data_IF_149144182758
#
_entry.id   IF_149144182758
#
_cell.length_a   1.000
_cell.length_b   1.000
_cell.length_c   1.000
_cell.angle_alpha   90.00
_cell.angle_beta   90.00
_cell.angle_gamma   90.00
#
_symmetry.space_group_name_H-M   'P 1'
#
loop_
_entity.id
_entity.type
_entity.pdbx_description
1 polymer ?
#
# COMPACT_ATOMS: atom_id res chain seq x y z
N UNK A 1 -7.02 -23.47 12.54
CA UNK A 1 -6.61 -22.61 13.09
C UNK A 1 -5.52 -22.24 14.65
N UNK A 2 -6.49 -21.98 15.50
CA UNK A 2 -6.54 -21.16 16.46
C UNK A 2 -5.66 -21.55 17.61
N UNK A 3 -6.01 -23.12 17.56
CA UNK A 3 -4.71 -23.36 19.08
C UNK A 3 -3.47 -23.87 18.66
N UNK A 4 -3.16 -23.61 17.05
CA UNK A 4 -2.02 -23.78 16.95
C UNK A 4 -1.63 -22.71 17.08
N UNK A 5 -2.27 -20.88 16.37
CA UNK A 5 -1.33 -19.79 17.16
C UNK A 5 -1.08 -19.77 18.29
N UNK A 6 -2.28 -20.50 19.48
CA UNK A 6 -2.11 -20.48 20.71
C UNK A 6 -0.76 -20.93 21.23
N UNK A 7 -0.50 -21.99 20.40
CA UNK A 7 0.61 -22.90 20.61
C UNK A 7 2.26 -21.78 20.20
N UNK A 8 1.94 -21.68 18.53
CA UNK A 8 3.16 -20.46 18.84
C UNK A 8 3.17 -19.34 19.79
N UNK A 9 2.65 -18.56 20.25
CA UNK A 9 2.55 -18.08 21.29
C UNK A 9 3.48 -18.49 22.30
N UNK A 10 2.69 -19.54 22.91
CA UNK A 10 3.42 -20.10 23.84
C UNK A 10 5.27 -20.29 23.59
N UNK A 11 5.47 -21.05 22.74
CA UNK A 11 6.66 -21.27 22.20
C UNK A 11 7.46 -19.67 22.18
N UNK A 12 7.08 -18.65 22.02
CA UNK A 12 7.80 -17.61 21.80
C UNK A 12 8.30 -17.21 23.61
N UNK A 13 7.35 -18.00 24.99
CA UNK A 13 8.10 -17.76 25.66
C UNK A 13 9.31 -18.77 26.48
N UNK A 14 9.45 -19.84 25.30
CA UNK A 14 10.92 -20.61 25.70
C UNK A 14 11.59 -19.98 24.69
N UNK A 15 13.23 -20.29 25.44
CA UNK A 15 14.50 -20.15 24.67
C UNK A 15 14.39 -21.32 23.48
N UNK A 16 14.17 -21.32 22.25
CA UNK A 16 14.40 -22.62 21.66
C UNK A 16 14.44 -22.07 20.13
N UNK A 17 15.02 -22.83 19.30
CA UNK A 17 14.91 -22.78 17.99
C UNK A 17 13.74 -22.38 17.03
N UNK A 18 13.33 -21.63 16.25
CA UNK A 18 11.85 -20.88 15.87
C UNK A 18 12.15 -20.98 14.00
N UNK A 19 11.20 -21.17 13.64
CA UNK A 19 10.65 -21.31 12.22
C UNK A 19 10.04 -19.79 11.97
N UNK A 20 10.61 -18.92 11.42
CA UNK A 20 9.44 -17.56 11.30
C UNK A 20 9.13 -17.27 10.07
N UNK A 21 7.97 -17.42 9.81
CA UNK A 21 7.14 -17.52 8.24
C UNK A 21 6.54 -16.06 8.39
N UNK A 22 7.43 -15.49 7.22
CA UNK A 22 7.14 -13.40 7.55
C UNK A 22 6.50 -13.24 6.41
N UNK A 23 5.34 -11.86 6.67
CA UNK A 23 5.00 -11.60 5.21
C UNK A 23 5.73 -9.77 4.85
N UNK A 24 5.13 -9.72 3.94
CA UNK A 24 5.73 -8.45 3.88
C UNK A 24 5.51 -7.41 4.17
N UNK A 25 6.43 -5.98 4.31
CA UNK A 25 6.18 -5.20 5.39
C UNK A 25 4.64 -4.14 5.12
N UNK A 26 4.28 -4.04 4.14
CA UNK A 26 2.83 -3.80 3.88
C UNK A 26 1.96 -4.29 4.78
N UNK A 27 2.31 -5.69 4.98
CA UNK A 27 1.52 -7.05 5.58
C UNK A 27 -0.10 -6.30 5.50
N UNK A 28 -0.16 -7.01 4.16
CA UNK A 28 -1.67 -6.70 3.75
C UNK A 28 -2.35 -8.30 3.39
N UNK A 29 -3.55 -8.84 2.88
CA UNK A 29 -4.21 -9.81 2.71
C UNK A 29 -3.29 -11.14 2.46
N UNK A 30 -2.50 -10.49 1.71
CA UNK A 30 -1.62 -12.00 0.71
C UNK A 30 -0.59 -12.18 1.62
N UNK A 31 0.45 -11.44 2.06
CA UNK A 31 1.30 -11.62 3.23
C UNK A 31 0.90 -11.93 4.60
N UNK A 32 -0.37 -11.33 4.88
CA UNK A 32 -0.45 -12.50 6.37
C UNK A 32 -1.27 -13.75 5.90
N UNK A 33 -2.51 -13.90 5.27
CA UNK A 33 -2.64 -15.38 4.40
C UNK A 33 -1.60 -16.40 4.30
N UNK A 34 -0.64 -15.42 3.63
CA UNK A 34 -0.12 -16.74 2.85
C UNK A 34 1.46 -17.09 4.62
N UNK A 35 1.65 -16.43 5.34
CA UNK A 35 1.96 -16.19 5.88
C UNK A 35 1.28 -17.61 7.34
N UNK A 36 0.18 -17.35 7.94
CA UNK A 36 -0.80 -18.27 8.51
C UNK A 36 -0.72 -19.64 8.00
N UNK A 37 -1.20 -19.40 7.01
CA UNK A 37 -1.89 -20.99 6.30
C UNK A 37 -0.03 -21.57 6.04
N UNK A 38 0.90 -20.90 5.49
CA UNK A 38 2.40 -21.98 5.07
C UNK A 38 2.81 -22.19 6.21
N UNK A 39 2.75 -21.51 7.33
CA UNK A 39 3.09 -21.92 8.75
C UNK A 39 2.63 -23.40 9.00
N UNK A 40 0.99 -22.93 8.98
CA UNK A 40 0.48 -23.48 10.02
C UNK A 40 0.41 -25.48 9.09
N UNK A 41 0.42 -25.13 7.65
CA UNK A 41 1.13 -26.31 7.02
C UNK A 41 2.33 -27.24 7.68
N UNK A 42 3.39 -26.60 7.47
CA UNK A 42 4.50 -26.34 7.74
C UNK A 42 4.74 -27.35 9.14
N UNK A 43 4.19 -26.82 10.51
CA UNK A 43 3.89 -27.07 11.47
C UNK A 43 2.82 -28.64 11.83
N UNK A 44 2.58 -28.79 10.51
CA UNK A 44 1.37 -30.19 10.16
C UNK A 44 2.08 -31.30 9.56
N UNK A 45 3.23 -30.95 8.51
CA UNK A 45 3.65 -31.62 7.51
C UNK A 45 4.88 -32.47 8.27
N UNK A 46 5.84 -31.33 9.06
CA UNK A 46 7.31 -31.79 9.53
C UNK A 46 7.48 -32.66 10.71
N UNK A 47 8.02 -33.61 10.67
CA UNK A 47 7.92 -34.68 11.44
C UNK A 47 8.63 -34.37 12.70
N UNK A 48 9.66 -33.68 12.88
CA UNK A 48 10.50 -32.74 13.67
C UNK A 48 9.49 -31.95 14.63
N UNK A 49 10.45 -31.96 15.92
CA UNK A 49 9.68 -30.75 16.90
C UNK A 49 9.68 -29.20 16.95
N UNK A 50 9.48 -28.85 15.42
CA UNK A 50 10.03 -27.63 14.83
C UNK A 50 9.15 -26.99 15.24
N UNK A 51 9.10 -25.51 15.42
CA UNK A 51 7.77 -24.88 15.84
C UNK A 51 7.98 -23.26 14.64
N UNK A 52 7.00 -23.28 13.50
CA UNK A 52 6.75 -22.60 12.87
C UNK A 52 5.80 -21.56 13.26
N UNK A 53 6.30 -20.09 13.25
CA UNK A 53 5.24 -18.88 13.48
C UNK A 53 5.46 -17.85 12.45
N UNK A 54 4.17 -18.12 12.57
CA UNK A 54 3.61 -16.68 11.55
C UNK A 54 3.41 -15.51 12.04
N UNK A 55 4.37 -14.48 11.62
CA UNK A 55 4.13 -13.12 12.05
C UNK A 55 3.52 -11.90 11.15
N UNK A 56 2.97 -11.17 11.15
CA UNK A 56 2.46 -9.87 10.57
C UNK A 56 3.75 -8.83 10.61
N UNK A 57 4.34 -8.87 9.93
CA UNK A 57 5.07 -7.47 9.58
C UNK A 57 4.97 -6.43 9.63
N UNK A 58 4.15 -5.71 10.94
CA UNK A 58 3.73 -4.43 11.50
C UNK A 58 3.92 -5.05 12.89
N UNK A 59 3.56 -3.53 13.34
CA UNK A 59 3.46 -3.11 14.70
C UNK A 59 1.98 -3.62 15.14
N UNK A 60 1.49 -4.59 16.12
CA UNK A 60 0.62 -4.52 16.64
C UNK A 60 -1.12 -3.37 16.52
N UNK A 61 -0.46 -2.42 16.93
CA UNK A 61 -1.33 -1.15 16.97
C UNK A 61 -1.33 -1.03 14.76
N UNK A 62 -1.23 -1.63 14.64
CA UNK A 62 -1.13 -1.00 13.15
C UNK A 62 -2.07 -1.71 12.27
N UNK A 63 -2.66 -3.22 12.95
CA UNK A 63 -3.29 -4.30 12.63
C UNK A 63 -4.91 -3.48 12.21
N UNK A 64 -5.54 -2.36 13.03
CA UNK A 64 -6.81 -1.68 12.50
C UNK A 64 -6.83 -1.05 11.40
N UNK A 65 -5.68 -0.27 11.16
CA UNK A 65 -5.65 -0.04 9.51
C UNK A 65 -6.10 -0.87 8.39
N UNK A 66 -5.78 -2.12 8.71
CA UNK A 66 -6.00 -2.98 7.79
C UNK A 66 -7.37 -3.37 7.64
N UNK A 67 -8.26 -3.08 7.51
CA UNK A 67 -9.46 -3.01 7.88
C UNK A 67 -10.25 -4.57 7.09
N UNK A 68 -9.62 -4.58 6.26
CA UNK A 68 -9.89 -5.88 5.21
C UNK A 68 -9.24 -7.09 6.22
N UNK A 69 -8.26 -7.49 6.31
CA UNK A 69 -7.67 -8.28 7.30
C UNK A 69 -8.23 -8.65 8.54
N UNK A 70 -8.61 -7.35 9.86
CA UNK A 70 -9.51 -7.37 10.50
C UNK A 70 -10.88 -7.80 10.18
N UNK A 71 -11.55 -7.63 9.27
CA UNK A 71 -12.82 -8.06 8.70
C UNK A 71 -12.86 -9.74 8.90
N UNK A 72 -11.66 -9.75 7.71
CA UNK A 72 -11.77 -11.23 7.25
C UNK A 72 -11.54 -12.27 8.11
N UNK A 73 -10.39 -12.17 9.65
CA UNK A 73 -9.76 -12.91 10.76
C UNK A 73 -11.27 -12.81 11.72
N UNK A 74 -11.98 -12.05 11.88
CA UNK A 74 -13.17 -11.71 12.37
C UNK A 74 -14.65 -12.77 11.75
N UNK A 75 -14.71 -12.70 10.49
CA UNK A 75 -15.50 -13.56 9.86
C UNK A 75 -14.90 -14.85 9.23
N UNK A 76 -13.88 -15.60 9.92
CA UNK A 76 -13.39 -16.95 9.76
C UNK A 76 -12.81 -17.41 11.43
N UNK A 77 -13.37 -16.80 12.52
CA UNK A 77 -13.39 -16.73 13.28
C UNK A 77 -11.45 -16.83 14.05
N UNK A 78 -10.69 -16.55 13.56
CA UNK A 78 -9.59 -15.99 14.11
C UNK A 78 -9.34 -14.83 15.30
N UNK A 79 -9.29 -14.63 16.42
CA UNK A 79 -8.81 -13.74 17.36
C UNK A 79 -7.58 -12.71 17.10
N UNK A 80 -7.47 -11.43 17.17
CA UNK A 80 -6.57 -10.79 16.95
C UNK A 80 -5.03 -11.28 17.88
N UNK A 81 -6.01 -11.50 19.56
CA UNK A 81 -4.72 -11.56 20.93
C UNK A 81 -4.41 -13.10 20.23
N UNK A 82 -4.26 -13.79 19.56
CA UNK A 82 -3.26 -14.49 19.04
C UNK A 82 -2.32 -14.81 17.88
N UNK A 83 -2.76 -13.73 17.39
CA UNK A 83 -1.71 -13.30 16.08
C UNK A 83 -0.15 -12.95 16.76
N UNK A 84 0.75 -12.90 16.12
CA UNK A 84 1.81 -12.07 16.86
C UNK A 84 2.99 -10.93 15.62
N UNK A 85 3.34 -10.21 16.22
CA UNK A 85 3.81 -9.00 15.48
C UNK A 85 4.85 -8.79 15.56
N UNK A 86 5.47 -7.60 14.41
CA UNK A 86 6.93 -7.20 14.37
C UNK A 86 7.10 -6.94 15.84
N UNK A 87 7.03 -6.54 16.52
CA UNK A 87 7.39 -5.82 17.61
C UNK A 87 6.98 -6.99 19.54
N UNK A 88 6.29 -7.57 18.72
CA UNK A 88 6.41 -8.74 19.69
C UNK A 88 7.58 -10.16 19.81
N UNK A 89 8.54 -9.76 18.95
CA UNK A 89 9.79 -10.88 18.42
C UNK A 89 10.68 -10.14 18.01
N UNK A 90 11.84 -10.26 18.60
CA UNK A 90 12.77 -9.91 18.44
C UNK A 90 14.08 -10.91 18.11
N UNK A 91 13.85 -10.66 16.38
CA UNK A 91 14.27 -11.48 15.32
C UNK A 91 15.77 -11.43 15.23
N UNK A 92 16.49 -10.31 15.58
CA UNK A 92 17.78 -10.21 15.77
C UNK A 92 18.53 -10.72 17.06
N UNK A 93 17.69 -10.92 18.18
CA UNK A 93 18.18 -11.55 19.66
C UNK A 93 18.01 -12.81 18.75
N UNK A 94 17.06 -13.50 18.40
CA UNK A 94 17.23 -14.88 17.98
C UNK A 94 18.19 -15.11 16.46
N UNK A 95 18.34 -14.44 16.47
CA UNK A 95 19.67 -14.81 14.86
C UNK A 95 21.06 -14.66 15.65
N UNK A 96 20.97 -13.39 16.64
CA UNK A 96 22.45 -13.66 17.80
C UNK A 96 22.58 -14.42 18.30
N UNK A 97 21.60 -15.62 18.60
CA UNK A 97 21.54 -16.77 19.46
C UNK A 97 21.62 -17.88 18.57
N UNK A 98 21.75 -18.10 17.57
CA UNK A 98 21.50 -19.15 16.75
C UNK A 98 20.53 -19.70 16.37
N UNK A 99 19.24 -18.99 17.03
CA UNK A 99 17.66 -20.10 16.65
C UNK A 99 16.79 -19.55 16.37
N UNK A 100 17.05 -18.61 14.51
CA UNK A 100 16.57 -17.91 13.77
C UNK A 100 16.25 -19.39 12.91
N UNK A 101 15.37 -18.79 11.99
CA UNK A 101 15.27 -19.30 10.68
C UNK A 101 14.12 -18.47 9.85
N UNK A 102 14.56 -18.45 8.61
CA UNK A 102 13.59 -17.40 8.27
C UNK A 102 12.84 -17.88 7.19
N UNK A 103 11.66 -17.85 6.74
CA UNK A 103 10.73 -18.04 5.37
C UNK A 103 10.02 -17.12 5.23
N UNK A 104 10.14 -16.48 3.76
CA UNK A 104 9.61 -15.86 3.41
C UNK A 104 8.81 -15.85 2.18
N UNK A 105 7.66 -15.22 2.69
CA UNK A 105 6.73 -15.10 1.80
C UNK A 105 6.61 -13.91 0.94
N UNK A 106 5.21 -13.45 -0.03
CA UNK A 106 5.09 -12.79 -0.68
C UNK A 106 5.84 -11.46 -0.90
N UNK A 107 7.02 -11.70 -0.63
CA UNK A 107 8.58 -10.99 -0.63
C UNK A 107 9.52 -11.98 -0.47
N UNK A 108 10.47 -11.56 -1.66
CA UNK A 108 12.30 -12.15 -1.95
C UNK A 108 13.00 -11.01 -1.24
N UNK A 109 12.98 -9.88 -0.68
CA UNK A 109 14.05 -8.86 -0.25
C UNK A 109 13.59 -8.34 0.74
N UNK A 110 14.44 -8.87 1.87
CA UNK A 110 13.87 -8.00 3.52
C UNK A 110 14.19 -6.23 3.62
N UNK A 111 13.68 -5.68 4.85
CA UNK A 111 13.61 -4.21 5.40
C UNK A 111 14.96 -3.88 5.51
N UNK A 112 15.52 -2.46 5.12
CA UNK A 112 16.73 -2.56 5.38
C UNK A 112 16.89 -2.89 6.90
N UNK A 113 16.49 -2.46 7.64
CA UNK A 113 16.30 -2.79 8.66
C UNK A 113 16.27 -4.65 9.15
N UNK A 114 16.55 -5.06 8.43
CA UNK A 114 16.42 -6.84 8.69
C UNK A 114 17.37 -7.13 7.71
N UNK A 115 18.07 -6.64 6.93
CA UNK A 115 19.09 -6.63 6.15
C UNK A 115 20.33 -7.56 6.89
N UNK A 116 20.64 -7.53 8.18
CA UNK A 116 21.02 -8.27 9.00
C UNK A 116 20.79 -9.67 9.35
N UNK A 117 19.95 -9.89 8.47
CA UNK A 117 18.79 -11.22 9.28
C UNK A 117 18.76 -12.00 7.52
N UNK A 118 19.68 -11.67 6.31
CA UNK A 118 19.92 -12.30 5.25
C UNK A 118 20.08 -13.81 5.01
N UNK A 119 21.08 -14.42 6.05
CA UNK A 119 21.70 -15.58 6.02
C UNK A 119 20.94 -16.05 6.65
N UNK A 120 19.32 -15.68 7.52
CA UNK A 120 18.76 -16.74 8.43
C UNK A 120 17.43 -17.32 7.50
N UNK A 121 17.45 -16.23 6.16
CA UNK A 121 16.51 -16.76 5.10
C UNK A 121 17.32 -18.39 4.35
N UNK A 122 16.20 -19.09 4.78
CA UNK A 122 16.27 -20.54 4.40
C UNK A 122 15.05 -20.86 2.87
N UNK A 123 14.01 -20.54 3.16
CA UNK A 123 13.31 -20.48 1.81
C UNK A 123 12.42 -19.25 1.44
N UNK A 124 12.29 -18.89 0.30
CA UNK A 124 11.17 -17.61 -0.54
C UNK A 124 10.23 -18.38 -1.42
N UNK A 125 8.80 -17.92 -1.12
CA UNK A 125 7.92 -18.00 -1.71
C UNK A 125 7.44 -16.85 -2.15
N UNK A 126 7.25 -16.36 -3.66
CA UNK A 126 6.80 -14.97 -3.86
C UNK A 126 6.37 -14.81 -5.20
N UNK A 127 5.48 -14.11 -5.64
CA UNK A 127 4.99 -14.08 -6.82
C UNK A 127 5.01 -13.02 -7.75
N UNK A 128 6.19 -11.96 -7.04
CA UNK A 128 7.14 -10.85 -7.39
C UNK A 128 7.76 -11.26 -8.71
N UNK A 129 8.37 -10.23 -10.13
CA UNK A 129 9.57 -10.54 -10.58
C UNK A 129 10.91 -10.07 -9.29
N UNK A 130 11.77 -11.12 -9.80
CA UNK A 130 13.14 -11.17 -9.52
C UNK A 130 13.93 -10.24 -10.19
N UNK A 131 14.57 -9.22 -9.48
CA UNK A 131 15.96 -8.68 -10.42
C UNK A 131 16.95 -9.77 -10.19
N UNK A 132 17.89 -10.00 -11.16
CA UNK A 132 19.12 -11.01 -10.95
C UNK A 132 20.01 -10.89 -10.16
N UNK A 133 20.04 -9.07 -9.25
CA UNK A 133 20.77 -8.33 -8.45
C UNK A 133 20.41 -9.20 -6.94
N UNK A 134 19.14 -9.26 -6.87
CA UNK A 134 18.73 -9.67 -5.62
C UNK A 134 18.07 -11.31 -5.58
N UNK A 135 18.06 -12.38 -6.12
CA UNK A 135 18.25 -13.43 -5.96
C UNK A 135 18.88 -14.25 -4.53
N UNK A 136 18.10 -14.43 -3.08
CA UNK A 136 18.62 -15.14 -2.03
C UNK A 136 19.37 -16.07 -2.12
N UNK A 137 20.04 -16.28 -1.62
CA UNK A 137 21.10 -17.51 -1.91
C UNK A 137 20.35 -19.22 -0.77
N UNK A 138 19.37 -19.12 -1.23
CA UNK A 138 18.81 -20.35 -0.57
C UNK A 138 17.43 -20.82 -1.42
N UNK A 139 16.38 -21.74 -0.81
CA UNK A 139 15.25 -22.39 -1.54
C UNK A 139 14.50 -21.36 -2.19
N UNK A 140 14.70 -20.90 -3.45
CA UNK A 140 13.64 -19.49 -3.90
C UNK A 140 12.49 -20.44 -5.03
N UNK A 141 11.08 -20.03 -4.38
CA UNK A 141 10.07 -20.48 -5.36
C UNK A 141 9.20 -19.61 -5.50
N UNK A 142 9.58 -19.14 -7.25
CA UNK A 142 8.58 -17.36 -8.02
C UNK A 142 8.08 -17.88 -9.09
N UNK A 143 7.23 -17.85 -8.74
CA UNK A 143 5.90 -17.70 -10.27
C UNK A 143 4.90 -16.65 -10.16
N UNK A 144 5.51 -15.80 -11.51
CA UNK A 144 4.48 -14.41 -11.94
C UNK A 144 2.54 -14.87 -11.79
N UNK A 145 2.15 -15.03 -11.02
CA UNK A 145 0.84 -15.28 -10.70
C UNK A 145 0.07 -13.80 -9.92
N UNK A 146 -1.42 -14.18 -9.66
CA UNK A 146 -1.93 -13.18 -9.13
C UNK A 146 -1.77 -12.88 -8.25
N UNK A 147 -1.42 -14.12 -6.52
CA UNK A 147 -1.61 -13.79 -5.31
C UNK A 147 -0.34 -14.85 -4.93
N UNK A 148 0.30 -14.67 -4.07
CA UNK A 148 1.23 -15.48 -3.31
C UNK A 148 0.66 -16.60 -2.38
N UNK A 149 -0.70 -16.38 -2.00
CA UNK A 149 -1.58 -17.34 -1.64
C UNK A 149 -2.12 -18.59 -3.10
N UNK A 150 -2.17 -18.34 -3.65
CA UNK A 150 -2.55 -19.46 -5.02
C UNK A 150 -0.70 -20.21 -4.98
N UNK A 151 0.19 -20.03 -4.42
CA UNK A 151 1.73 -21.04 -4.41
C UNK A 151 1.25 -21.32 -2.98
N UNK A 152 0.70 -21.21 -1.91
CA UNK A 152 0.51 -21.56 -0.72
C UNK A 152 -0.03 -22.65 -0.84
N UNK A 153 -0.93 -22.36 -1.87
CA UNK A 153 -2.06 -23.11 -1.96
C UNK A 153 -1.50 -24.68 -2.41
N UNK A 154 -1.52 -24.67 -3.58
CA UNK A 154 -0.71 -25.60 -4.40
C UNK A 154 0.36 -26.16 -3.79
N UNK A 155 1.54 -25.69 -3.07
CA UNK A 155 2.24 -26.56 -1.74
C UNK A 155 1.52 -27.53 -0.83
N UNK A 156 0.48 -27.01 0.04
CA UNK A 156 -0.74 -27.61 0.18
C UNK A 156 -1.26 -28.60 -0.28
N UNK A 157 -1.99 -28.98 -1.24
CA UNK A 157 -2.65 -29.79 -1.93
C UNK A 157 -2.10 -30.43 -2.99
N UNK A 158 -1.10 -30.33 -2.97
CA UNK A 158 0.08 -31.03 -3.56
C UNK A 158 1.26 -32.02 -2.68
N UNK A 159 1.32 -31.18 -1.40
CA UNK A 159 1.96 -32.26 -0.13
C UNK A 159 0.87 -33.32 0.56
N UNK A 160 -0.23 -31.88 1.28
CA UNK A 160 -0.99 -32.89 2.53
C UNK A 160 -2.20 -32.30 2.45
N UNK A 161 -3.31 -32.45 1.22
CA UNK A 161 -4.40 -31.59 1.11
C UNK A 161 -5.64 -32.21 2.26
N UNK A 162 -4.96 -33.18 3.36
CA UNK A 162 -5.83 -33.52 4.42
C UNK A 162 -5.88 -32.25 5.47
N UNK A 163 -4.74 -31.84 5.46
CA UNK A 163 -4.89 -30.63 6.37
C UNK A 163 -5.67 -29.10 6.01
N UNK A 164 -5.83 -28.72 4.82
CA UNK A 164 -7.17 -27.76 5.08
C UNK A 164 -8.44 -28.24 5.47
N UNK A 165 -8.58 -27.44 6.86
CA UNK A 165 -9.94 -27.19 7.13
C UNK A 165 -10.62 -25.87 6.39
N UNK A 166 -11.92 -26.31 5.94
CA UNK A 166 -13.06 -25.06 5.80
C UNK A 166 -12.10 -23.73 6.60
N UNK A 167 -11.90 -23.18 7.56
CA UNK A 167 -11.34 -22.02 7.72
C UNK A 167 -10.00 -21.64 6.81
N UNK A 168 -9.24 -22.79 6.73
CA UNK A 168 -8.06 -22.16 5.77
C UNK A 168 -8.31 -21.99 4.52
N UNK A 169 -9.11 -22.79 3.76
CA UNK A 169 -9.26 -23.09 2.93
C UNK A 169 -10.55 -21.57 2.42
N UNK A 170 -10.86 -21.25 3.35
CA UNK A 170 -11.61 -19.95 3.64
C UNK A 170 -10.77 -18.67 3.28
N UNK A 171 -9.84 -18.67 3.90
CA UNK A 171 -9.08 -17.42 4.28
C UNK A 171 -8.13 -17.50 2.67
N UNK A 172 -7.18 -18.57 2.13
CA UNK A 172 -6.38 -18.58 1.09
C UNK A 172 -7.62 -18.17 -0.58
N UNK A 173 -8.93 -19.16 -0.14
CA UNK A 173 -9.72 -18.58 -1.48
C UNK A 173 -10.29 -17.39 -1.54
N UNK A 174 -10.38 -16.30 0.01
CA UNK A 174 -10.65 -15.11 -0.06
C UNK A 174 -9.56 -14.16 -0.65
N UNK A 175 -8.62 -14.17 -0.22
CA UNK A 175 -7.30 -13.66 -0.41
C UNK A 175 -7.18 -13.49 -1.73
N UNK A 176 -6.58 -14.59 -2.58
CA UNK A 176 -6.44 -15.08 -3.83
C UNK A 176 -8.21 -14.35 -4.90
N UNK A 177 -8.99 -14.35 -4.36
CA UNK A 177 -10.29 -13.31 -4.85
C UNK A 177 -10.08 -12.23 -5.13
N UNK A 178 -9.28 -11.89 -3.65
CA UNK A 178 -9.30 -10.31 -3.68
C UNK A 178 -8.13 -9.95 -4.62
N UNK A 179 -7.22 -10.45 -4.77
CA UNK A 179 -5.93 -9.99 -5.25
C UNK A 179 -5.90 -10.36 -6.78
N UNK A 180 -6.51 -11.08 -7.21
CA UNK A 180 -6.69 -11.82 -8.86
C UNK A 180 -8.13 -10.73 -8.90
N UNK A 181 -8.59 -9.72 -8.03
CA UNK A 181 -9.62 -9.26 -8.64
C UNK A 181 -11.07 -9.05 -9.33
N UNK A 182 -11.41 -10.51 -8.30
CA UNK A 182 -12.39 -11.22 -8.84
C UNK A 182 -12.28 -12.08 -9.73
N UNK A 183 -11.05 -12.54 -10.55
CA UNK A 183 -11.50 -13.00 -11.75
C UNK A 183 -11.25 -12.13 -12.50
N UNK A 184 -11.42 -11.17 -13.11
CA UNK A 184 -12.06 -9.81 -13.71
C UNK A 184 -10.65 -9.80 -15.07
N UNK A 185 -11.37 -10.55 -16.33
CA UNK A 185 -10.45 -10.73 -17.30
C UNK A 185 -10.31 -8.62 -17.86
N UNK A 186 -10.94 -8.33 -17.43
CA UNK A 186 -10.92 -6.54 -17.68
C UNK A 186 -9.97 -6.22 -17.24
N UNK A 187 -9.47 -6.63 -16.00
CA UNK A 187 -8.71 -5.95 -15.65
C UNK A 187 -7.15 -6.73 -15.29
N UNK A 188 -7.17 -7.82 -15.87
CA UNK A 188 -6.38 -9.23 -16.24
C UNK A 188 -5.45 -9.81 -15.18
N UNK A 189 -5.07 -9.22 -13.65
CA UNK A 189 -4.31 -9.45 -13.17
C UNK A 189 -4.15 -11.25 -12.44
N UNK A 190 -5.19 -11.89 -12.93
CA UNK A 190 -5.71 -13.12 -12.70
C UNK A 190 -4.84 -13.79 -13.61
N UNK A 191 -4.07 -14.67 -13.31
CA UNK A 191 -3.68 -15.79 -14.21
C UNK A 191 -4.31 -17.50 -14.43
N UNK A 192 -4.21 -18.26 -15.18
CA UNK A 192 -5.06 -19.31 -15.06
C UNK A 192 -4.63 -20.56 -13.80
N UNK A 193 -3.34 -20.06 -13.29
CA UNK A 193 -2.96 -20.84 -11.82
C UNK A 193 -3.72 -20.42 -10.85
N UNK A 194 -3.97 -19.40 -10.92
CA UNK A 194 -5.28 -18.39 -9.59
C UNK A 194 -6.52 -19.22 -10.06
N UNK A 195 -6.81 -19.16 -11.23
CA UNK A 195 -8.32 -19.88 -11.49
C UNK A 195 -8.16 -21.21 -11.10
N UNK A 196 -7.40 -22.34 -11.85
CA UNK A 196 -7.34 -23.62 -11.39
C UNK A 196 -7.39 -23.47 -9.67
N UNK A 197 -6.53 -22.73 -9.00
CA UNK A 197 -6.37 -23.23 -7.53
C UNK A 197 -8.00 -22.42 -6.58
N UNK A 198 -8.06 -21.79 -7.03
CA UNK A 198 -9.43 -21.24 -6.41
C UNK A 198 -10.58 -22.03 -7.03
N UNK A 199 -11.13 -22.86 -8.26
CA UNK A 199 -11.76 -23.61 -8.75
C UNK A 199 -11.32 -25.30 -7.82
N UNK A 200 -10.38 -25.64 -7.47
CA UNK A 200 -10.01 -26.28 -6.47
C UNK A 200 -9.96 -26.31 -5.08
N UNK A 201 -10.36 -25.19 -4.53
CA UNK A 201 -10.74 -25.09 -2.79
C UNK A 201 -12.29 -24.76 -2.97
N UNK A 202 -13.11 -24.58 -3.85
CA UNK A 202 -14.64 -24.55 -4.43
C UNK A 202 -14.98 -25.93 -4.37
N UNK A 203 -14.13 -26.71 -5.34
CA UNK A 203 -14.60 -28.03 -5.30
C UNK A 203 -14.35 -28.85 -4.41
N UNK A 204 -13.68 -28.83 -2.88
CA UNK A 204 -13.15 -29.73 -2.08
C UNK A 204 -13.97 -28.99 -0.92
N UNK A 205 -14.46 -27.18 -0.74
CA UNK A 205 -15.49 -26.66 0.36
C UNK A 205 -16.36 -26.40 -0.85
N UNK A 206 -17.53 -27.13 -0.83
CA UNK A 206 -18.64 -26.50 -1.66
C UNK A 206 -19.68 -24.97 -0.83
N UNK A 207 -18.93 -25.45 0.23
CA UNK A 207 -20.05 -24.27 1.07
C UNK A 207 -19.10 -23.30 1.27
N UNK A 208 -17.83 -22.89 0.54
CA UNK A 208 -17.00 -21.10 0.96
C UNK A 208 -17.83 -20.16 0.09
N UNK A 209 -17.79 -19.08 0.66
CA UNK A 209 -18.82 -18.08 0.03
C UNK A 209 -18.27 -17.83 -1.66
N UNK A 210 -19.35 -17.05 -1.91
CA UNK A 210 -19.52 -16.94 -3.62
C UNK A 210 -18.56 -15.86 -3.86
N UNK A 211 -17.65 -16.06 -5.02
CA UNK A 211 -16.51 -14.75 -5.50
C UNK A 211 -16.88 -13.95 -5.12
N UNK A 212 -17.82 -13.21 -6.05
CA UNK A 212 -18.16 -12.08 -5.82
C UNK A 212 -18.49 -11.77 -4.08
N UNK A 213 -19.22 -12.27 -3.67
CA UNK A 213 -19.93 -11.80 -2.14
C UNK A 213 -18.64 -11.79 -1.26
N UNK A 214 -17.20 -12.53 -1.29
CA UNK A 214 -16.25 -12.36 -0.80
C UNK A 214 -15.53 -10.83 -1.17
N UNK A 215 -15.51 -10.94 -2.72
CA UNK A 215 -14.84 -9.93 -3.22
C UNK A 215 -15.48 -8.76 -2.73
N UNK A 216 -16.70 -8.45 -3.02
CA UNK A 216 -17.23 -7.20 -2.61
C UNK A 216 -17.42 -7.17 -0.90
N UNK A 217 -17.51 -8.13 -0.27
CA UNK A 217 -16.79 -7.79 1.38
C UNK A 217 -15.55 -7.47 1.64
N UNK A 218 -14.32 -8.15 1.19
CA UNK A 218 -12.98 -7.68 1.51
C UNK A 218 -12.79 -6.19 0.92
N UNK A 219 -13.45 -5.81 -0.51
CA UNK A 219 -13.52 -4.59 -1.22
C UNK A 219 -14.07 -3.56 -0.01
N UNK A 220 -15.09 -3.54 0.37
CA UNK A 220 -15.28 -2.58 1.01
C UNK A 220 -15.33 -2.63 2.60
N UNK A 221 -14.52 -3.95 3.15
CA UNK A 221 -13.35 -3.53 4.37
C UNK A 221 -12.51 -2.56 4.10
N UNK A 222 -12.11 -2.89 3.30
CA UNK A 222 -10.26 -2.62 2.70
C UNK A 222 -10.70 -0.52 2.93
N UNK A 223 -11.98 -0.54 2.50
CA UNK A 223 -11.67 0.93 2.54
C UNK A 223 -13.00 1.79 3.74
N UNK A 224 -13.40 0.39 4.50
CA UNK A 224 -14.21 0.98 5.80
C UNK A 224 -13.23 1.58 6.64
N UNK A 225 -13.67 2.92 7.69
CA UNK A 225 -13.04 3.67 8.70
C UNK A 225 -13.75 4.09 9.15
N UNK A 226 -14.95 3.49 9.32
CA UNK A 226 -16.00 4.06 10.43
C UNK A 226 -15.67 3.42 11.79
N UNK A 227 -14.66 2.49 12.29
CA UNK A 227 -14.37 1.80 13.64
C UNK A 227 -13.05 2.64 13.54
N UNK A 228 -12.35 3.34 13.01
CA UNK A 228 -11.43 4.16 13.38
C UNK A 228 -11.41 5.19 14.08
N UNK A 229 -10.37 5.78 14.86
CA UNK A 229 -10.01 6.93 15.44
C UNK A 229 -9.42 7.58 14.55
N UNK A 230 -9.31 9.37 15.26
CA UNK A 230 -8.85 10.19 13.88
C UNK A 230 -7.64 9.95 13.48
N UNK A 231 -7.00 9.60 14.70
CA UNK A 231 -5.62 9.34 14.32
C UNK A 231 -5.60 8.32 12.89
N UNK A 232 -5.79 7.05 13.60
CA UNK A 232 -5.60 6.09 12.99
C UNK A 232 -5.82 5.65 11.29
N UNK A 233 -7.21 7.34 11.54
CA UNK A 233 -7.63 7.35 9.31
C UNK A 233 -6.68 8.33 8.81
N UNK A 234 -6.09 8.98 9.82
CA UNK A 234 -4.88 9.74 9.70
C UNK A 234 -3.45 9.11 9.00
N UNK A 235 -3.46 7.89 9.78
CA UNK A 235 -2.10 6.65 9.47
C UNK A 235 -2.14 6.27 8.43
N UNK A 236 -3.25 5.49 8.25
CA UNK A 236 -4.20 4.63 7.49
C UNK A 236 -3.52 3.99 5.78
N UNK A 237 -4.19 5.83 5.49
CA UNK A 237 -3.15 5.60 3.68
C UNK A 237 -2.44 7.28 3.44
N UNK A 238 -1.11 7.16 4.10
CA UNK A 238 -0.60 8.14 4.93
C UNK A 238 1.10 8.83 4.04
N UNK A 239 1.36 9.92 3.59
CA UNK A 239 2.25 9.91 2.73
C UNK A 239 3.27 11.41 3.63
N UNK A 240 4.62 11.10 3.54
CA UNK A 240 5.65 12.29 4.03
C UNK A 240 5.89 12.86 3.05
N UNK A 241 6.46 13.97 2.96
CA UNK A 241 7.51 14.97 2.08
C UNK A 241 7.89 15.57 3.21
N UNK A 242 9.27 16.09 3.01
CA UNK A 242 9.80 16.42 3.66
C UNK A 242 11.06 17.51 2.98
N UNK A 243 11.22 19.33 3.44
CA UNK A 243 12.02 19.86 2.84
C UNK A 243 12.24 21.20 3.62
N UNK A 244 13.84 20.72 3.84
CA UNK A 244 14.50 22.03 4.38
C UNK A 244 13.87 22.76 5.92
N UNK A 245 13.51 21.87 6.45
CA UNK A 245 13.14 21.83 8.39
C UNK A 245 11.84 21.31 7.86
N UNK A 246 10.96 21.68 7.26
CA UNK A 246 9.21 21.52 6.89
C UNK A 246 8.97 19.59 6.63
N UNK A 247 7.68 19.40 7.60
CA UNK A 247 7.72 18.19 7.19
C UNK A 247 6.31 18.34 7.13
N UNK A 248 5.64 17.43 6.11
CA UNK A 248 4.54 17.47 5.39
C UNK A 248 3.54 16.35 5.65
N UNK A 249 2.57 15.85 6.25
CA UNK A 249 1.54 14.56 5.94
C UNK A 249 0.60 14.78 4.88
N UNK A 250 0.47 13.93 4.48
CA UNK A 250 -0.73 14.03 3.60
C UNK A 250 -1.14 12.49 3.35
N UNK A 251 -2.48 12.44 4.09
CA UNK A 251 -3.23 11.40 4.26
C UNK A 251 -4.82 11.06 3.60
N UNK A 252 -4.74 10.16 3.04
CA UNK A 252 -5.94 9.83 2.05
C UNK A 252 -7.17 9.31 3.36
N UNK A 253 -8.35 9.95 3.60
CA UNK A 253 -9.53 9.51 3.88
C UNK A 253 -10.49 9.01 3.62
N UNK A 254 -11.05 7.21 3.73
CA UNK A 254 -12.06 7.09 2.82
C UNK A 254 -13.57 7.13 3.44
N UNK A 255 -13.77 8.72 3.65
CA UNK A 255 -15.15 8.99 3.65
C UNK A 255 -15.32 10.92 3.11
N UNK A 256 -16.22 11.42 3.51
CA UNK A 256 -16.64 12.80 2.68
C UNK A 256 -15.89 13.55 3.90
N UNK A 257 -15.80 14.61 3.19
CA UNK A 257 -15.30 15.62 4.11
C UNK A 257 -16.14 16.41 5.14
N UNK A 258 -17.42 16.65 4.45
CA UNK A 258 -18.03 17.40 6.16
C UNK A 258 -18.48 16.44 6.98
N UNK A 259 -18.56 15.45 7.02
CA UNK A 259 -18.35 13.66 8.12
C UNK A 259 -16.98 13.65 8.90
N UNK A 260 -15.99 13.83 7.94
CA UNK A 260 -14.55 14.27 8.91
C UNK A 260 -14.30 15.53 10.01
N UNK A 261 -15.32 16.30 9.36
CA UNK A 261 -14.86 18.02 9.64
C UNK A 261 -15.92 17.52 11.38
N UNK A 262 -16.62 17.01 11.12
CA UNK A 262 -17.54 16.96 12.35
C UNK A 262 -16.98 16.07 13.66
N UNK A 263 -16.36 15.26 13.12
CA UNK A 263 -15.76 14.39 14.57
C UNK A 263 -15.40 15.00 15.49
N UNK A 264 -16.09 14.48 16.79
CA UNK A 264 -15.36 14.62 18.09
C UNK A 264 -13.95 14.71 18.18
N UNK A 265 -13.86 16.32 18.67
CA UNK A 265 -12.49 16.33 19.14
C UNK A 265 -11.62 16.58 18.25
N UNK A 266 -12.07 16.89 16.92
CA UNK A 266 -11.27 16.52 15.83
C UNK A 266 -9.76 17.88 15.84
N UNK A 267 -9.60 18.98 15.93
CA UNK A 267 -9.10 19.71 16.21
C UNK A 267 -8.04 19.38 17.08
N UNK A 268 -8.34 18.79 18.56
CA UNK A 268 -7.57 18.28 19.14
C UNK A 268 -6.55 17.22 18.98
N UNK A 269 -7.03 15.75 18.22
CA UNK A 269 -6.85 15.19 17.38
C UNK A 269 -5.78 15.99 16.39
N UNK A 270 -5.88 16.74 15.55
CA UNK A 270 -5.42 17.06 14.64
C UNK A 270 -3.78 17.86 15.22
N UNK A 271 -4.34 18.40 15.94
CA UNK A 271 -2.74 19.09 16.79
C UNK A 271 -1.83 17.84 17.51
N UNK A 272 -3.08 17.29 18.32
CA UNK A 272 -1.53 15.80 18.74
C UNK A 272 -1.15 14.86 17.73
N UNK A 273 -2.14 14.50 16.67
CA UNK A 273 -1.01 13.75 15.50
C UNK A 273 0.52 14.48 14.92
N UNK A 274 -0.53 15.91 14.62
CA UNK A 274 1.33 16.77 14.29
C UNK A 274 1.96 16.71 15.16
N UNK A 275 2.09 17.03 16.61
CA UNK A 275 2.47 17.30 17.52
C UNK A 275 3.59 15.50 17.71
N UNK A 276 2.57 14.54 18.00
CA UNK A 276 3.53 13.10 18.29
C UNK A 276 4.44 12.71 16.59
N UNK A 277 4.24 13.08 15.26
CA UNK A 277 4.76 12.69 14.40
C UNK A 277 5.70 14.03 13.91
N UNK A 278 6.03 15.13 14.52
CA UNK A 278 6.75 16.23 13.75
C UNK A 278 6.20 16.76 12.66
N UNK A 279 4.87 16.93 12.45
CA UNK A 279 4.72 17.48 11.31
C UNK A 279 4.16 19.26 11.19
N UNK A 280 4.11 20.25 10.28
CA UNK A 280 4.42 21.29 10.48
C UNK A 280 2.75 21.24 9.61
N UNK A 281 2.76 20.22 8.38
CA UNK A 281 1.39 20.58 7.71
C UNK A 281 0.73 18.90 7.83
N UNK A 282 -0.48 18.80 8.10
CA UNK A 282 -1.19 18.03 7.48
C UNK A 282 -2.09 17.94 6.14
N UNK A 283 -2.30 17.38 5.13
CA UNK A 283 -3.11 17.28 4.11
C UNK A 283 -3.58 16.16 4.33
N UNK A 284 -5.36 16.84 4.93
CA UNK A 284 -6.20 14.99 4.62
C UNK A 284 -6.81 15.45 3.43
N UNK A 285 -6.80 14.26 2.36
CA UNK A 285 -7.65 14.01 0.80
C UNK A 285 -8.54 13.56 1.57
N UNK A 286 -9.60 13.99 1.29
CA UNK A 286 -10.58 13.09 1.94
C UNK A 286 -11.33 11.93 -0.14
N UNK A 287 -11.99 10.56 -0.12
CA UNK A 287 -12.50 10.24 -1.31
C UNK A 287 -13.39 9.42 -0.44
N UNK A 288 -14.86 9.61 -1.05
CA UNK A 288 -16.16 8.86 -1.12
C UNK A 288 -16.44 8.69 -2.56
N UNK A 289 -17.59 7.65 -2.74
CA UNK A 289 -18.50 7.81 -3.40
C UNK A 289 -19.99 7.97 -3.59
N UNK A 290 -20.50 8.53 -4.72
CA UNK A 290 -21.42 9.18 -5.23
C UNK A 290 -22.88 8.56 -5.13
N UNK A 291 -24.15 8.18 -5.15
CA UNK A 291 -25.38 7.82 -5.51
C UNK A 291 -24.81 7.07 -7.09
N UNK A 292 -23.91 7.29 -7.69
CA UNK A 292 -23.40 7.03 -9.14
C UNK A 292 -22.28 6.20 -9.36
N UNK A 293 -21.77 5.68 -8.08
CA UNK A 293 -20.36 5.13 -7.81
C UNK A 293 -19.17 6.00 -8.48
N UNK A 294 -19.58 7.50 -8.27
CA UNK A 294 -18.49 8.04 -8.99
C UNK A 294 -17.79 8.43 -7.98
N UNK A 295 -16.25 8.63 -8.21
CA UNK A 295 -15.49 9.55 -7.23
C UNK A 295 -15.53 10.67 -6.56
N UNK A 296 -16.29 11.53 -5.50
CA UNK A 296 -16.02 12.61 -4.93
C UNK A 296 -14.55 12.99 -4.36
N UNK A 297 -14.08 14.01 -4.49
CA UNK A 297 -12.38 14.55 -3.85
C UNK A 297 -12.73 15.51 -2.97
N UNK A 298 -12.43 15.90 -2.33
CA UNK A 298 -12.23 17.17 -0.90
C UNK A 298 -10.88 17.10 -0.52
N UNK A 299 -10.12 18.22 -0.43
CA UNK A 299 -9.29 18.44 0.54
C UNK A 299 -9.80 19.10 1.75
N UNK A 300 -8.42 19.13 2.53
CA UNK A 300 -8.45 20.09 3.91
C UNK A 300 -6.85 20.24 4.03
N UNK A 301 -6.31 21.03 4.44
CA UNK A 301 -5.13 21.53 4.92
C UNK A 301 -5.03 22.33 6.28
N UNK A 302 -4.69 21.31 7.49
CA UNK A 302 -4.23 21.98 8.63
C UNK A 302 -2.80 22.25 8.51
N UNK A 303 -2.57 23.97 9.19
CA UNK A 303 -1.23 24.26 9.45
C UNK A 303 -1.31 25.57 10.33
N UNK A 304 -0.77 25.13 11.37
CA UNK A 304 -0.35 26.06 12.71
C UNK A 304 -0.09 27.52 12.11
N UNK A 305 1.19 27.29 11.04
CA UNK A 305 2.06 28.67 10.78
C UNK A 305 1.31 29.35 9.40
N UNK A 306 0.70 30.37 9.24
CA UNK A 306 -0.20 31.18 8.92
C UNK A 306 0.51 31.38 7.51
N UNK A 307 1.90 32.23 7.24
CA UNK A 307 2.47 32.28 6.18
C UNK A 307 2.79 31.17 5.34
N UNK A 308 2.90 29.56 5.84
CA UNK A 308 3.59 28.90 5.05
C UNK A 308 2.15 28.03 4.72
N UNK A 309 0.64 28.20 5.18
CA UNK A 309 -0.57 27.63 4.97
C UNK A 309 -0.91 28.54 3.45
N UNK A 310 -0.70 29.94 4.14
CA UNK A 310 -1.64 30.57 2.54
C UNK A 310 -0.55 30.62 1.18
N UNK A 311 1.06 30.28 1.36
CA UNK A 311 1.85 29.38 -0.33
C UNK A 311 0.92 28.46 0.00
N UNK A 312 0.75 27.09 0.52
CA UNK A 312 0.38 26.39 0.17
C UNK A 312 -1.15 25.94 -0.49
N UNK A 313 -1.70 27.32 0.03
CA UNK A 313 -2.98 27.38 -0.39
C UNK A 313 -3.14 28.03 -1.44
N UNK A 314 -2.59 29.29 -1.68
CA UNK A 314 -1.80 29.74 -3.62
C UNK A 314 -1.49 28.89 -3.94
N UNK A 315 -1.27 27.97 -4.12
CA UNK A 315 -0.02 27.22 -5.17
C UNK A 315 -0.91 26.16 -5.72
N UNK A 316 -1.71 25.58 -4.65
CA UNK A 316 -3.00 24.58 -4.66
C UNK A 316 -3.63 25.22 -5.16
N UNK A 317 -4.54 26.38 -5.30
CA UNK A 317 -5.65 27.08 -5.89
C UNK A 317 -5.23 27.48 -7.66
N UNK A 318 -3.88 27.69 -7.58
CA UNK A 318 -3.30 28.22 -9.10
C UNK A 318 -3.31 26.77 -9.82
N UNK A 319 -2.77 26.15 -9.22
CA UNK A 319 -2.27 25.10 -10.19
C UNK A 319 -3.37 24.62 -11.16
N UNK A 320 -2.62 24.67 -12.74
CA UNK A 320 -2.75 24.23 -14.06
C UNK A 320 -1.97 23.02 -14.07
N UNK A 321 -1.17 22.36 -13.76
CA UNK A 321 -0.83 21.03 -14.27
C UNK A 321 -0.47 20.18 -13.10
N UNK A 322 -1.42 19.36 -12.89
CA UNK A 322 -2.50 19.36 -13.13
C UNK A 322 -4.09 20.14 -12.65
N UNK A 323 -4.95 20.50 -13.11
CA UNK A 323 -5.35 21.43 -13.00
C UNK A 323 -6.74 20.79 -11.61
N UNK A 324 -5.94 21.33 -10.12
CA UNK A 324 -6.98 20.70 -9.05
C UNK A 324 -8.96 21.20 -9.15
N UNK A 325 -8.81 22.44 -9.63
CA UNK A 325 -10.28 23.12 -9.82
C UNK A 325 -10.68 23.04 -8.08
N UNK A 326 -10.20 23.42 -6.99
CA UNK A 326 -10.19 23.64 -5.76
C UNK A 326 -11.54 24.72 -5.92
N UNK A 327 -12.22 24.30 -4.68
CA UNK A 327 -13.12 25.51 -4.54
C UNK A 327 -13.41 25.60 -3.15
N UNK A 328 -13.42 26.79 -2.47
CA UNK A 328 -13.75 26.95 -0.81
C UNK A 328 -14.82 25.88 -0.35
N UNK A 329 -14.41 25.05 1.10
CA UNK A 329 -15.60 24.56 1.49
C UNK A 329 -15.63 25.05 2.49
N UNK A 330 -16.69 24.93 3.50
CA UNK A 330 -16.75 25.66 5.05
C UNK A 330 -15.92 24.99 5.85
N UNK A 331 -14.88 25.80 6.68
CA UNK A 331 -14.04 25.52 7.94
C UNK A 331 -14.86 26.20 9.19
N UNK A 332 -14.36 25.59 10.24
CA UNK A 332 -14.63 26.24 11.63
C UNK A 332 -13.65 27.07 12.12
N UNK A 333 -12.59 26.70 11.93
CA UNK A 333 -10.94 26.78 12.26
C UNK A 333 -9.81 27.41 11.13
N UNK A 334 -9.26 28.72 11.88
CA UNK A 334 -8.57 29.97 10.97
C UNK A 334 -7.37 28.43 10.55
N UNK A 335 -6.84 27.97 11.32
CA UNK A 335 -5.67 27.09 11.06
C UNK A 335 -6.08 25.37 10.05
N UNK A 336 -7.39 25.53 9.74
CA UNK A 336 -7.94 24.63 8.61
C UNK A 336 -7.84 25.37 7.40
N UNK A 337 -8.37 25.07 6.27
CA UNK A 337 -8.82 25.39 4.96
C UNK A 337 -9.44 23.97 4.30
N UNK A 338 -10.34 24.39 3.80
CA UNK A 338 -11.10 23.28 3.08
C UNK A 338 -11.70 23.59 1.99
N UNK A 339 -11.29 22.39 1.16
CA UNK A 339 -12.06 22.95 -0.32
C UNK A 339 -12.55 21.83 -1.22
N UNK A 340 -13.37 21.76 -1.88
CA UNK A 340 -13.71 20.18 -2.87
C UNK A 340 -13.05 20.53 -3.87
N UNK A 341 -12.60 19.49 -4.33
CA UNK A 341 -11.86 18.94 -5.76
C UNK A 341 -12.19 18.74 -6.67
N UNK A 342 -12.58 19.80 -7.76
CA UNK A 342 -13.33 19.39 -9.11
C UNK A 342 -12.89 18.80 -10.12
N UNK A 343 -11.52 18.36 -9.96
CA UNK A 343 -10.93 17.49 -10.92
C UNK A 343 -10.64 15.92 -10.00
N UNK A 344 -11.82 15.47 -9.91
CA UNK A 344 -11.35 14.21 -9.42
C UNK A 344 -10.39 12.90 -9.69
N UNK A 345 -9.69 13.06 -10.81
CA UNK A 345 -9.05 12.37 -11.27
C UNK A 345 -7.36 12.44 -10.59
N UNK A 346 -7.08 13.27 -9.92
CA UNK A 346 -5.97 13.97 -9.22
C UNK A 346 -5.88 13.38 -7.48
N UNK A 347 -5.79 12.28 -7.61
CA UNK A 347 -5.09 11.31 -6.56
C UNK A 347 -3.53 11.90 -5.80
N UNK A 348 -3.36 11.48 -4.40
CA UNK A 348 -2.10 11.69 -3.79
C UNK A 348 -1.03 11.70 -4.46
N UNK A 349 -0.49 10.77 -5.23
CA UNK A 349 0.21 10.57 -6.45
C UNK A 349 0.49 12.36 -7.03
N UNK A 350 -0.24 12.49 -7.91
CA UNK A 350 -0.38 13.80 -8.43
C UNK A 350 -0.51 15.48 -7.89
N UNK A 351 -0.66 15.34 -6.43
CA UNK A 351 -0.91 15.93 -5.53
C UNK A 351 0.36 16.56 -4.85
N UNK A 352 1.12 15.46 -4.99
CA UNK A 352 2.59 15.28 -4.12
C UNK A 352 3.83 16.74 -4.84
N UNK A 353 4.35 16.57 -6.29
CA UNK A 353 4.88 17.41 -6.90
C UNK A 353 4.00 18.98 -6.74
N UNK A 354 2.79 19.13 -6.12
CA UNK A 354 2.19 20.26 -6.07
C UNK A 354 2.89 21.22 -4.86
N UNK A 355 2.72 19.75 -3.95
CA UNK A 355 2.87 20.10 -2.61
C UNK A 355 4.80 20.61 -2.17
N UNK A 356 5.25 19.81 -2.85
CA UNK A 356 6.87 20.15 -3.19
C UNK A 356 7.27 21.71 -4.12
N UNK A 357 6.38 21.54 -4.83
CA UNK A 357 6.60 23.55 -5.26
C UNK A 357 5.68 23.98 -4.48
N UNK A 358 4.81 24.36 -3.80
CA UNK A 358 4.48 25.14 -2.65
C UNK A 358 5.46 25.28 -1.57
N UNK A 359 6.00 24.11 -1.25
CA UNK A 359 7.23 24.44 -0.79
C UNK A 359 8.75 25.12 -1.06
N UNK A 360 8.86 24.89 -2.38
CA UNK A 360 9.85 25.86 -2.74
C UNK A 360 9.74 27.56 -2.74
N UNK A 361 8.18 27.49 -3.28
CA UNK A 361 7.61 29.20 -3.33
C UNK A 361 7.93 29.68 -1.54
N UNK A 362 7.46 28.59 -0.57
CA UNK A 362 7.59 29.72 0.88
C UNK A 362 8.69 30.00 0.88
N UNK A 363 10.20 28.68 0.53
CA UNK A 363 11.19 29.26 0.93
C UNK A 363 11.94 30.25 0.20
N UNK A 364 11.44 30.19 -1.01
CA UNK A 364 11.96 31.31 -1.53
C UNK A 364 11.77 32.65 -1.46
N UNK A 365 10.24 32.77 -1.05
CA UNK A 365 10.01 34.36 -0.32
C UNK A 365 11.03 34.68 0.82
N UNK A 366 11.22 33.70 1.77
CA UNK A 366 11.80 33.88 2.83
C UNK A 366 13.41 34.89 2.38
N UNK A 367 13.90 33.86 0.96
CA UNK A 367 15.24 34.37 0.85
C UNK A 367 15.44 36.11 0.19
N UNK A 368 14.47 36.50 0.00
CA UNK A 368 14.30 37.50 -0.72
C UNK A 368 14.63 38.65 0.27
N UNK A 369 15.69 39.68 0.57
CA UNK A 369 16.06 40.61 1.59
C UNK A 369 14.84 41.58 1.52
N UNK A 370 14.51 42.35 2.41
CA UNK A 370 13.36 43.33 2.43
C UNK A 370 13.72 44.25 1.85
N UNK A 371 13.86 44.94 0.65
CA UNK A 371 14.20 46.09 -0.19
C UNK A 371 14.06 47.47 0.70
N UNK A 372 15.40 48.39 0.58
CA UNK A 372 15.35 49.59 0.57
C UNK A 372 14.82 50.03 -0.60
N UNK A 373 13.99 51.37 -0.79
CA UNK A 373 13.67 52.02 -1.81
C UNK A 373 14.61 52.64 -2.75
N UNK A 374 15.47 52.61 -3.98
CA UNK A 374 15.50 53.49 -4.93
C UNK A 374 16.54 55.01 -4.74
N UNK A 375 17.80 54.44 -5.09
CA UNK A 375 18.18 55.72 -5.43
C UNK A 375 19.31 55.02 -6.98
N UNK A 376 18.21 55.47 -8.32
CA UNK A 376 19.67 55.37 -9.05
C UNK A 376 20.52 56.41 -9.31
N UNK A 377 21.77 55.79 -9.65
CA UNK A 377 22.84 56.61 -11.07
C UNK A 377 23.44 55.54 -11.64
N UNK A 378 23.43 56.22 -13.01
CA UNK A 378 24.51 56.09 -13.61
C UNK A 378 26.24 55.43 -14.13
N UNK A 379 26.54 54.35 -14.69
CA UNK A 379 27.78 54.62 -15.46
C UNK A 379 28.11 53.03 -16.01
N UNK A 380 28.17 52.54 -17.01
CA UNK A 380 29.26 51.15 -17.57
C UNK A 380 30.50 51.84 -17.78
N UNK A 381 30.78 50.59 -17.60
CA UNK A 381 32.31 49.96 -18.60
C UNK A 381 32.85 48.97 -18.63
N UNK A 382 33.46 48.61 -19.90
CA UNK A 382 33.77 46.86 -20.15
C UNK A 382 34.48 46.17 -19.32
N UNK A 383 35.11 44.94 -18.66
CA UNK A 383 36.11 45.12 -19.05
C UNK A 383 35.81 43.04 -19.29
N UNK A 384 36.09 42.50 -20.33
CA UNK A 384 36.01 41.04 -20.76
C UNK A 384 37.38 40.54 -20.03
N UNK A 385 37.62 39.45 -19.29
CA UNK A 385 38.65 38.40 -19.37
C UNK A 385 38.07 36.97 -18.90
N UNK A 386 38.40 36.23 -19.74
CA UNK A 386 38.24 34.38 -19.93
C UNK A 386 39.13 34.04 -18.36
N UNK A 387 38.50 32.94 -17.68
CA UNK A 387 39.08 31.82 -17.23
C UNK A 387 38.49 30.44 -16.98
N UNK A 388 37.88 29.58 -18.13
CA UNK A 388 38.39 27.83 -18.06
C UNK A 388 36.77 27.02 -16.19
N UNK A 389 36.59 26.30 -17.24
CA UNK A 389 36.11 24.73 -16.66
C UNK A 389 35.09 24.90 -15.00
N UNK A 390 34.55 24.12 -15.46
CA UNK A 390 33.90 22.95 -15.38
C UNK A 390 32.59 22.57 -15.00
N UNK A 391 32.21 21.39 -15.34
CA UNK A 391 30.68 20.63 -14.94
C UNK A 391 30.17 21.11 -13.65
N UNK A 392 28.73 21.34 -14.29
CA UNK A 392 27.35 20.98 -12.91
C UNK A 392 26.75 19.72 -13.93
N UNK A 393 26.99 18.76 -13.58
CA UNK A 393 26.15 17.74 -13.64
C UNK A 393 24.70 17.82 -12.48
N UNK A 394 23.83 17.70 -12.43
CA UNK A 394 22.59 17.94 -12.05
C UNK A 394 22.30 16.41 -11.18
N UNK A 395 22.41 16.22 -10.23
CA UNK A 395 23.09 15.53 -8.75
C UNK A 395 21.47 15.27 -8.08
N UNK A 396 20.70 14.50 -8.33
CA UNK A 396 19.28 13.82 -6.87
C UNK A 396 19.89 14.43 -5.63
N UNK A 397 19.64 15.15 -4.91
CA UNK A 397 19.82 15.08 -3.78
C UNK A 397 18.76 14.52 -2.75
N UNK A 398 18.68 13.34 -2.39
CA UNK A 398 17.82 12.46 -1.53
C UNK A 398 18.71 11.69 -0.51
N UNK A 399 18.80 11.81 0.51
CA UNK A 399 18.89 11.77 1.78
C UNK A 399 17.95 12.46 2.90
N UNK A 400 17.06 11.35 3.76
CA UNK A 400 17.71 10.31 4.15
C UNK A 400 18.42 10.82 5.49
N UNK A 401 17.33 11.67 6.25
CA UNK A 401 17.87 11.56 8.14
C UNK A 401 17.06 10.23 8.93
N UNK A 402 18.11 9.63 9.80
CA UNK A 402 17.15 8.48 10.37
C UNK A 402 17.18 9.37 11.82
N UNK A 403 15.79 8.74 12.11
CA UNK A 403 15.23 8.53 13.65
C UNK A 403 13.83 7.97 13.52
N UNK A 404 13.25 8.27 12.49
CA UNK A 404 11.72 7.63 12.74
C UNK A 404 11.27 6.24 12.26
N UNK A 405 11.11 5.02 12.90
CA UNK A 405 10.55 4.06 11.82
C UNK A 405 9.87 4.11 10.90
N UNK A 406 10.56 3.48 9.84
CA UNK A 406 9.62 3.55 8.21
C UNK A 406 8.10 3.00 8.86
N UNK A 407 7.58 3.99 8.53
CA UNK A 407 5.81 3.81 8.45
C UNK A 407 5.65 2.31 7.46
N UNK A 408 4.88 1.12 7.36
CA UNK A 408 4.85 0.22 6.63
C UNK A 408 3.96 0.39 5.45
N UNK A 409 5.07 0.04 4.05
CA UNK A 409 4.56 0.89 2.62
C UNK A 409 2.50 0.67 2.36
N UNK A 410 1.98 1.39 1.92
CA UNK A 410 0.54 1.06 1.67
C UNK A 410 0.41 -0.32 1.39
N UNK A 411 -0.48 -1.26 1.57
CA UNK A 411 -1.21 -2.24 1.09
C UNK A 411 -1.35 -2.37 -0.25
N UNK A 412 -0.31 -2.61 -1.07
CA UNK A 412 -0.11 -2.30 -2.44
C UNK A 412 -1.21 -3.20 -3.31
N UNK A 413 -2.22 -3.59 -2.97
CA UNK A 413 -3.11 -4.27 -3.75
C UNK A 413 -4.61 -3.28 -4.27
N UNK A 414 -4.49 -2.56 -4.92
CA UNK A 414 -5.03 -2.03 -5.44
C UNK A 414 -4.82 -0.77 -6.78
N UNK A 415 -4.92 -0.78 -7.51
CA UNK A 415 -5.09 -0.06 -9.14
C UNK A 415 -3.64 1.01 -9.53
N UNK A 416 -3.33 0.78 -10.35
CA UNK A 416 -2.53 1.22 -11.15
C UNK A 416 -1.03 1.19 -10.93
N UNK A 417 -0.30 0.76 -11.20
CA UNK A 417 0.69 0.54 -11.70
C UNK A 417 0.75 -0.14 -13.58
N UNK A 418 1.12 0.90 -14.70
CA UNK A 418 1.11 0.50 -15.77
C UNK A 418 -0.60 1.13 -16.17
N UNK A 419 -1.29 2.14 -15.99
CA UNK A 419 -2.03 2.13 -16.68
C UNK A 419 -2.20 2.34 -18.60
N UNK A 420 -2.56 1.82 -19.24
CA UNK A 420 -2.37 1.48 -21.17
C UNK A 420 -2.59 3.00 -21.54
N UNK A 421 -3.11 3.92 -20.82
CA UNK A 421 -2.91 5.67 -21.26
C UNK A 421 -1.94 6.80 -20.77
N UNK A 422 -1.03 5.80 -19.53
CA UNK A 422 0.40 6.06 -19.21
C UNK A 422 0.95 7.06 -20.31
N UNK A 423 1.00 6.45 -21.70
CA UNK A 423 1.73 6.11 -22.99
C UNK A 423 0.97 7.06 -24.11
N UNK A 424 -0.46 7.79 -23.26
CA UNK A 424 -1.19 8.42 -24.08
C UNK A 424 -2.23 7.67 -24.43
N UNK A 425 -3.24 7.96 -25.18
CA UNK A 425 -4.57 7.41 -25.91
C UNK A 425 -3.98 6.78 -27.57
N UNK A 426 -4.10 5.51 -27.35
CA UNK A 426 -3.82 4.93 -28.40
C UNK A 426 -4.71 5.47 -29.72
N UNK A 427 -3.60 5.64 -31.15
CA UNK A 427 -4.26 6.17 -32.24
C UNK A 427 -4.98 5.21 -32.56
N UNK A 428 -6.50 4.94 -32.48
CA UNK A 428 -7.11 4.00 -32.73
C UNK A 428 -7.80 4.75 -34.04
N UNK A 429 -7.31 4.51 -35.73
CA UNK A 429 -8.21 4.50 -36.70
C UNK A 429 -9.17 4.08 -36.49
N UNK A 430 -10.28 4.55 -37.44
CA UNK A 430 -11.56 3.96 -37.74
C UNK A 430 -11.14 2.81 -38.06
N UNK A 431 -10.55 1.99 -38.71
CA UNK A 431 -10.05 0.94 -39.71
C UNK A 431 -9.59 0.18 -38.89
N UNK A 432 -8.27 0.47 -38.11
CA UNK A 432 -8.21 -0.61 -36.74
C UNK A 432 -9.56 -0.83 -35.62
N UNK A 433 -10.19 -0.11 -35.50
CA UNK A 433 -11.52 -0.50 -35.01
C UNK A 433 -12.26 -1.72 -35.72
N UNK A 434 -12.86 -0.92 -36.95
CA UNK A 434 -13.49 -1.94 -37.67
C UNK A 434 -12.98 -3.28 -38.01
N UNK A 435 -11.64 -3.41 -38.28
CA UNK A 435 -10.81 -4.80 -38.37
C UNK A 435 -10.68 -5.36 -37.56
N UNK A 436 -10.87 -4.74 -35.95
CA UNK A 436 -10.84 -5.68 -34.77
C UNK A 436 -12.38 -5.83 -34.37
N UNK A 437 -13.27 -5.71 -34.79
CA UNK A 437 -14.79 -5.93 -35.15
C UNK A 437 -15.21 -6.93 -35.88
N UNK A 438 -14.26 -6.93 -37.09
CA UNK A 438 -14.57 -7.95 -38.15
C UNK A 438 -13.73 -9.69 -37.69
N UNK A 439 -12.90 -9.33 -36.73
CA UNK A 439 -12.28 -10.62 -36.43
C UNK A 439 -12.89 -11.30 -34.93
N UNK A 440 -13.45 -9.97 -34.26
CA UNK A 440 -14.77 -11.18 -33.31
C UNK A 440 -15.64 -11.73 -33.82
N UNK A 441 -16.59 -10.97 -35.27
CA UNK A 441 -17.71 -11.37 -35.90
C UNK A 441 -17.14 -13.11 -36.40
N UNK A 442 -15.91 -12.95 -37.35
CA UNK A 442 -15.50 -14.20 -37.59
C UNK A 442 -14.86 -15.07 -36.91
N UNK A 443 -14.66 -15.02 -35.41
CA UNK A 443 -14.43 -16.07 -34.51
C UNK A 443 -15.39 -16.59 -33.70
N UNK A 444 -16.72 -15.44 -33.39
CA UNK A 444 -17.97 -15.78 -33.08
C UNK A 444 -18.75 -16.86 -34.26
N UNK A 445 -18.89 -16.80 -35.60
CA UNK A 445 -19.15 -17.69 -36.59
C UNK A 445 -18.63 -19.05 -36.56
N UNK A 446 -16.62 -19.20 -36.22
CA UNK A 446 -16.50 -20.34 -36.16
C UNK A 446 -16.77 -21.19 -34.98
N UNK A 447 -16.96 -20.33 -34.24
CA UNK A 447 -17.70 -21.33 -32.86
C UNK A 447 -18.84 -21.74 -32.65
N UNK A 448 -19.98 -20.97 -33.62
CA UNK A 448 -21.26 -21.47 -33.66
C UNK A 448 -21.32 -21.86 -34.81
N UNK A 449 -20.31 -22.12 -35.85
CA UNK A 449 -20.65 -23.49 -36.94
C UNK A 449 -19.74 -24.70 -36.50
N UNK A 450 -18.99 -24.31 -34.92
CA UNK A 450 -18.09 -26.12 -34.56
C UNK A 450 -19.35 -26.54 -33.55
N UNK A 451 -20.33 -26.23 -32.77
CA UNK A 451 -21.19 -26.70 -32.21
C UNK A 451 -22.70 -27.03 -33.61
N UNK A 452 -22.21 -27.65 -34.34
CA UNK A 452 -23.80 -28.03 -35.15
C UNK A 452 -22.93 -29.55 -36.03
N UNK A 453 -22.18 -30.22 -35.34
CA UNK A 453 -21.77 -31.56 -36.03
C UNK A 453 -21.99 -32.46 -34.96
#
# INVERSE_FOLDING_TARGET
MEDYLQGCRAALQESRPLHVVLGNEACDLDSTVSALALAFYLAKTTEAEEVFVPVLNIKRSELPLRGDIVFFLQKVHIPESILIFRDEIDLHALYQAGQLTLILVDHHILSKSDTALEEAVAEVLDHRPIEPKHCPPCHVSVELVGSCATLVTERILQGAPEILDRQTAALLHGTIILDCVNMDLKIGKATPKDSKYVEKLEALFPDLPKRNDIFDSLQKAKFDVSGLTTEQMLRKDQKTIYRQGVKVAISAIYMDLEAFLQRSNLLADLHAFCQAHSYDVLVAMTIFFNTHNEPVRQLAIFCPHVALQTTICEVLERSHSPPLKLTPASSTHPNLHAYLQGNTQVSRKKLLPLLQEALSAYFDSMKIPSGQPETADVSREQVDKELDRASNSLISGLSQDEEDPPLPPTPMNSLVDECPLDQGLPKLSAEAVFEKCSQISLSQSTTASLSKK
#
